data_IF_235686926186
#
_entry.id   IF_235686926186
#
_cell.length_a   1.000
_cell.length_b   1.000
_cell.length_c   1.000
_cell.angle_alpha   90.00
_cell.angle_beta   90.00
_cell.angle_gamma   90.00
#
_symmetry.space_group_name_H-M   'P 1'
#
loop_
_entity.id
_entity.type
_entity.pdbx_description
1 polymer ?
#
# COMPACT_ATOMS: atom_id res chain seq x y z
N UNK A 1 -14.20 5.42 -11.04
CA UNK A 1 -13.16 6.25 -12.13
C UNK A 1 -12.26 5.72 -12.73
N UNK A 2 -11.89 5.12 -13.72
CA UNK A 2 -10.70 5.09 -14.16
C UNK A 2 -9.41 6.29 -14.40
N UNK A 3 -8.32 6.13 -14.37
CA UNK A 3 -7.23 7.48 -14.74
C UNK A 3 -7.44 8.19 -15.92
N UNK A 4 -7.98 9.49 -15.87
CA UNK A 4 -8.46 10.29 -17.27
C UNK A 4 -7.12 11.29 -16.98
N UNK A 5 -7.41 11.81 -18.10
CA UNK A 5 -6.13 13.08 -18.25
C UNK A 5 -6.51 14.27 -17.16
N UNK A 6 -7.68 14.53 -16.20
CA UNK A 6 -7.93 14.92 -15.19
C UNK A 6 -7.51 14.47 -14.26
N UNK A 7 -7.35 12.88 -13.78
CA UNK A 7 -6.85 12.31 -12.84
C UNK A 7 -5.27 12.29 -12.75
N UNK A 8 -4.67 12.12 -13.96
CA UNK A 8 -2.97 12.45 -14.10
C UNK A 8 -3.03 14.10 -13.40
N UNK A 9 -3.43 14.74 -14.24
CA UNK A 9 -3.11 16.09 -13.66
C UNK A 9 -3.41 16.58 -12.20
N UNK A 10 -4.34 15.88 -11.33
CA UNK A 10 -5.05 16.03 -10.02
C UNK A 10 -3.37 15.37 -9.43
N UNK A 11 -2.98 13.59 -9.63
CA UNK A 11 -2.12 13.47 -9.46
C UNK A 11 -0.26 14.33 -9.42
N UNK A 12 -0.25 14.69 -10.65
CA UNK A 12 0.67 15.74 -10.76
C UNK A 12 1.05 17.02 -9.68
N UNK A 13 -0.17 17.37 -9.44
CA UNK A 13 -0.18 18.51 -8.29
C UNK A 13 -0.31 18.04 -6.94
N UNK A 14 -0.40 16.84 -6.94
CA UNK A 14 0.07 16.42 -5.81
C UNK A 14 1.43 15.89 -5.09
N UNK A 15 1.82 15.76 -6.37
CA UNK A 15 3.35 15.68 -6.73
C UNK A 15 4.42 16.53 -5.63
N UNK A 16 3.74 17.68 -6.73
CA UNK A 16 4.33 19.27 -6.49
C UNK A 16 3.82 20.21 -4.75
N UNK A 17 3.05 19.14 -4.42
CA UNK A 17 2.42 19.44 -2.65
C UNK A 17 3.51 18.74 -2.05
N UNK A 18 3.79 17.38 -2.37
CA UNK A 18 4.64 16.87 -1.23
C UNK A 18 6.22 17.50 -1.75
N UNK A 19 6.32 17.39 -2.90
CA UNK A 19 7.55 18.48 -2.79
C UNK A 19 7.81 19.62 -2.09
N UNK A 20 6.45 20.20 -2.04
CA UNK A 20 6.80 22.24 -1.49
C UNK A 20 6.31 21.66 0.17
N UNK A 21 6.33 20.23 0.62
CA UNK A 21 6.64 20.05 1.83
C UNK A 21 5.33 20.57 2.44
N UNK A 22 3.90 20.31 1.73
CA UNK A 22 2.62 20.47 2.06
C UNK A 22 1.23 19.87 2.26
N UNK A 23 1.91 18.53 2.22
CA UNK A 23 1.05 17.37 2.19
C UNK A 23 1.26 16.97 4.41
N UNK A 24 0.20 16.04 4.04
CA UNK A 24 0.78 15.97 5.64
C UNK A 24 1.47 14.58 6.02
N UNK A 25 1.77 13.89 5.01
CA UNK A 25 3.04 13.04 5.34
C UNK A 25 4.62 13.60 5.38
N UNK A 26 4.48 14.74 4.84
CA UNK A 26 5.51 15.81 5.27
C UNK A 26 5.45 16.23 6.44
N UNK A 27 4.38 16.30 6.82
CA UNK A 27 4.45 16.51 8.50
C UNK A 27 4.80 15.55 9.59
N UNK A 28 4.34 14.77 9.15
CA UNK A 28 4.69 13.38 9.84
C UNK A 28 5.70 12.78 9.54
N UNK A 29 6.47 12.73 8.26
CA UNK A 29 7.71 12.60 8.37
C UNK A 29 9.32 13.52 9.05
N UNK A 30 8.49 14.72 8.95
CA UNK A 30 9.05 15.25 10.02
C UNK A 30 8.93 15.04 11.69
N UNK A 31 8.08 15.23 12.16
CA UNK A 31 7.30 14.78 13.31
C UNK A 31 8.16 13.37 14.03
N UNK A 32 8.39 12.39 13.28
CA UNK A 32 8.98 11.39 13.68
C UNK A 32 10.57 10.88 13.01
N UNK A 33 11.20 12.47 12.37
CA UNK A 33 12.67 12.22 11.92
C UNK A 33 13.11 11.23 10.83
N UNK A 34 12.09 10.92 9.68
CA UNK A 34 12.27 10.15 8.72
C UNK A 34 12.13 11.01 7.05
N UNK A 35 13.05 10.82 6.71
CA UNK A 35 13.29 11.10 5.36
C UNK A 35 12.09 11.00 3.86
N UNK A 36 12.12 12.22 3.25
CA UNK A 36 10.76 11.32 2.56
C UNK A 36 11.05 11.55 0.87
N UNK A 37 10.74 10.40 -0.28
CA UNK A 37 11.03 10.14 -1.44
C UNK A 37 10.07 10.04 -1.70
N UNK A 38 9.66 11.02 -3.29
CA UNK A 38 8.51 11.22 -3.61
C UNK A 38 8.55 10.68 -5.17
N UNK A 39 8.40 9.39 -5.75
CA UNK A 39 8.75 9.11 -7.04
C UNK A 39 7.24 9.23 -7.74
N UNK A 40 7.42 9.66 -8.92
CA UNK A 40 6.63 9.76 -10.06
C UNK A 40 6.64 9.04 -10.91
N UNK A 41 5.37 8.07 -11.40
CA UNK A 41 5.06 6.45 -11.76
C UNK A 41 4.94 7.19 -13.22
N UNK A 42 5.23 7.83 -14.49
CA UNK A 42 4.84 8.10 -15.79
C UNK A 42 3.52 8.34 -15.92
N UNK A 43 3.64 10.01 -15.06
CA UNK A 43 1.97 10.96 -14.96
C UNK A 43 1.84 11.05 -16.17
N UNK A 44 1.70 11.03 -17.05
CA UNK A 44 1.59 11.22 -18.57
C UNK A 44 0.71 10.11 -19.07
N UNK A 45 1.08 8.95 -18.66
CA UNK A 45 0.47 7.73 -19.27
C UNK A 45 0.14 6.67 -18.30
N UNK A 46 -1.14 7.17 -18.16
CA UNK A 46 -2.39 6.67 -17.52
C UNK A 46 -2.14 4.83 -17.56
N UNK A 47 -2.46 3.89 -16.81
CA UNK A 47 -3.22 2.93 -17.04
C UNK A 47 -4.11 2.72 -17.99
N UNK A 48 -4.43 1.51 -18.64
CA UNK A 48 -5.03 1.28 -19.38
C UNK A 48 -6.71 1.16 -18.65
N UNK A 49 -7.92 1.02 -18.91
CA UNK A 49 -8.86 0.41 -18.35
C UNK A 49 -9.05 -1.10 -17.79
N UNK A 50 -9.13 -1.18 -17.08
CA UNK A 50 -8.81 -2.91 -17.03
C UNK A 50 -10.10 -3.58 -17.06
N UNK A 51 -11.36 -3.06 -17.43
CA UNK A 51 -12.55 -3.18 -17.94
C UNK A 51 -12.72 -3.69 -19.24
N UNK A 52 -11.82 -3.19 -20.02
CA UNK A 52 -11.31 -3.05 -21.66
C UNK A 52 -10.36 -3.85 -22.02
N UNK A 53 -9.41 -4.03 -21.06
CA UNK A 53 -7.71 -4.70 -21.25
C UNK A 53 -6.85 -5.12 -20.18
N UNK A 54 -6.23 -5.61 -19.98
CA UNK A 54 -4.98 -5.29 -19.00
C UNK A 54 -4.80 -4.06 -18.44
N UNK A 55 -4.46 -3.62 -17.50
CA UNK A 55 -4.03 -2.06 -16.94
C UNK A 55 -2.73 -1.89 -17.37
N UNK A 56 -1.85 -2.77 -17.59
CA UNK A 56 -0.31 -2.65 -18.27
C UNK A 56 0.00 -3.81 -18.68
N UNK A 57 0.83 -4.26 -19.50
CA UNK A 57 1.53 -4.77 -19.76
C UNK A 57 2.92 -5.53 -18.86
N UNK A 58 2.80 -6.98 -19.42
CA UNK A 58 4.04 -7.51 -18.39
C UNK A 58 5.36 -6.72 -18.06
N UNK A 59 5.91 -5.79 -19.13
CA UNK A 59 7.11 -5.30 -19.70
C UNK A 59 6.79 -3.55 -18.82
N UNK A 60 5.64 -2.82 -18.28
CA UNK A 60 5.05 -2.09 -17.77
C UNK A 60 5.00 -2.62 -16.25
N UNK A 61 4.51 -3.30 -15.96
CA UNK A 61 4.59 -4.07 -14.52
C UNK A 61 5.67 -4.16 -14.15
N UNK A 62 6.58 -5.10 -14.86
CA UNK A 62 8.21 -5.21 -14.66
C UNK A 62 8.54 -4.01 -14.32
N UNK A 63 8.74 -3.00 -15.35
CA UNK A 63 9.45 -1.83 -15.38
C UNK A 63 8.92 -0.56 -14.11
N UNK A 64 7.76 -0.70 -13.49
CA UNK A 64 7.43 -0.27 -12.18
C UNK A 64 7.54 -0.94 -10.87
N UNK A 65 7.58 -2.30 -11.19
CA UNK A 65 8.47 -3.02 -10.10
C UNK A 65 10.11 -2.36 -9.89
N UNK A 66 11.06 -2.37 -10.81
CA UNK A 66 12.29 -2.31 -11.20
C UNK A 66 12.80 -0.60 -10.51
N UNK A 67 11.33 0.23 -10.64
CA UNK A 67 11.06 1.72 -10.40
C UNK A 67 11.24 1.63 -9.06
N UNK A 68 10.53 1.02 -8.56
CA UNK A 68 9.95 0.64 -6.87
C UNK A 68 11.76 0.33 -6.49
N UNK A 69 12.00 -0.49 -7.30
CA UNK A 69 12.87 -1.61 -6.23
C UNK A 69 14.28 -0.37 -5.93
N UNK A 70 14.49 0.53 -7.35
CA UNK A 70 15.18 1.44 -7.37
C UNK A 70 15.21 2.74 -6.70
N UNK A 71 14.42 2.92 -5.86
CA UNK A 71 13.81 4.00 -4.79
C UNK A 71 14.10 3.46 -3.73
N UNK A 72 14.45 2.05 -3.13
CA UNK A 72 14.60 2.00 -1.82
C UNK A 72 16.35 2.33 -1.09
N UNK A 73 16.70 3.33 -0.35
CA UNK A 73 17.87 3.47 -0.13
C UNK A 73 18.15 2.19 1.38
N UNK A 74 19.01 1.26 0.57
CA UNK A 74 19.36 -0.01 1.08
C UNK A 74 20.70 0.61 2.18
N UNK A 75 20.38 1.56 3.09
CA UNK A 75 21.36 2.41 4.34
C UNK A 75 20.28 2.44 5.36
N UNK A 76 18.76 2.10 4.74
CA UNK A 76 17.68 2.50 5.89
C UNK A 76 17.45 1.74 6.89
N UNK A 77 17.02 2.02 7.64
CA UNK A 77 16.87 1.38 9.34
C UNK A 77 15.89 0.30 8.72
N UNK A 78 14.73 0.97 8.41
CA UNK A 78 13.38 0.75 8.32
C UNK A 78 12.67 1.19 6.81
N UNK A 79 12.06 1.10 5.83
CA UNK A 79 11.57 1.46 4.85
C UNK A 79 10.05 1.98 5.34
N UNK A 80 8.92 2.86 5.12
CA UNK A 80 7.72 2.97 4.86
C UNK A 80 7.10 3.03 3.60
N UNK A 81 6.44 2.69 3.30
CA UNK A 81 5.60 2.80 2.06
C UNK A 81 4.31 3.29 1.86
N UNK A 82 3.92 4.37 1.40
CA UNK A 82 2.65 5.23 0.99
C UNK A 82 2.89 5.26 -0.88
N UNK A 83 1.42 5.77 -0.78
CA UNK A 83 0.75 5.28 -2.78
C UNK A 83 0.02 6.92 -2.41
N UNK A 84 0.26 7.63 -3.46
CA UNK A 84 -1.51 8.41 -4.21
C UNK A 84 -1.31 7.96 -5.20
N UNK A 85 -2.99 8.08 -5.53
CA UNK A 85 -3.65 7.09 -7.23
C UNK A 85 -4.56 7.75 -7.14
N UNK A 86 -5.15 8.63 -8.24
CA UNK A 86 -6.50 8.58 -8.52
C UNK A 86 -7.24 7.67 -8.96
N UNK A 87 -8.04 7.20 -7.87
CA UNK A 87 -8.93 5.55 -8.58
C UNK A 87 -8.38 4.59 -8.15
N UNK A 88 -7.03 4.45 -6.81
CA UNK A 88 -6.43 3.51 -6.84
C UNK A 88 -7.36 2.10 -5.48
N UNK A 89 -8.29 2.96 -5.11
CA UNK A 89 -9.25 2.02 -4.08
C UNK A 89 -9.98 1.44 -4.69
N UNK A 90 -10.14 1.27 -6.12
CA UNK A 90 -10.78 0.49 -6.96
C UNK A 90 -10.19 -0.28 -7.21
N UNK A 91 -9.23 -0.01 -7.63
CA UNK A 91 -7.79 -1.02 -8.01
C UNK A 91 -7.41 -2.14 -7.22
N UNK A 92 -7.09 -1.64 -5.95
CA UNK A 92 -6.47 -2.50 -4.39
C UNK A 92 -7.48 -3.28 -4.24
N UNK A 93 -9.05 -2.58 -4.52
CA UNK A 93 -10.56 -3.61 -4.01
C UNK A 93 -10.42 -4.77 -5.05
N UNK A 94 -10.30 -4.65 -6.84
CA UNK A 94 -10.25 -5.53 -7.72
C UNK A 94 -9.08 -6.50 -7.38
N UNK A 95 -7.81 -6.24 -6.96
CA UNK A 95 -7.09 -7.16 -6.91
C UNK A 95 -7.10 -7.98 -5.90
N UNK A 96 -7.48 -7.41 -4.41
CA UNK A 96 -8.49 -7.79 -3.73
C UNK A 96 -9.11 -9.27 -3.70
N UNK A 97 -9.91 -8.92 -4.21
CA UNK A 97 -11.18 -9.69 -4.91
C UNK A 97 -10.97 -10.80 -5.80
N UNK A 98 -9.73 -10.49 -6.91
CA UNK A 98 -9.14 -11.71 -7.73
C UNK A 98 -8.08 -12.45 -6.66
N UNK A 99 -7.53 -12.17 -6.08
CA UNK A 99 -6.51 -12.73 -5.34
C UNK A 99 -7.48 -13.44 -4.06
N UNK A 100 -8.19 -12.98 -3.87
CA UNK A 100 -8.74 -13.95 -2.56
C UNK A 100 -10.37 -14.18 -2.48
N UNK A 101 -10.94 -13.80 -3.28
CA UNK A 101 -12.23 -14.01 -3.97
C UNK A 101 -13.33 -13.11 -3.25
N UNK A 102 -14.91 -14.11 -2.89
CA UNK A 102 -15.96 -13.10 -1.93
C UNK A 102 -16.39 -12.43 -2.98
N UNK A 103 -17.63 -11.66 -2.14
CA UNK A 103 -18.29 -10.80 -2.69
C UNK A 103 -17.45 -9.83 -3.12
N UNK A 104 -17.45 -9.13 -4.25
CA UNK A 104 -17.30 -7.80 -5.07
C UNK A 104 -17.34 -6.68 -3.46
N UNK A 105 -18.75 -6.33 -3.10
CA UNK A 105 -19.21 -5.16 -2.25
C UNK A 105 -18.71 -5.64 -1.30
N UNK A 106 -18.07 -6.72 -0.87
CA UNK A 106 -17.17 -6.52 0.21
C UNK A 106 -15.45 -6.04 1.08
N UNK A 107 -15.33 -5.63 -0.20
CA UNK A 107 -13.63 -5.35 -0.92
C UNK A 107 -13.68 -3.94 -1.02
N UNK A 108 -14.93 -2.85 -1.20
CA UNK A 108 -15.34 -1.76 -2.30
C UNK A 108 -15.51 -0.90 -0.88
N UNK A 109 -15.26 0.42 -0.82
CA UNK A 109 -15.52 1.27 0.14
C UNK A 109 -15.62 2.71 -0.52
N UNK A 110 -15.50 3.68 0.31
CA UNK A 110 -16.24 5.23 -0.45
C UNK A 110 -14.92 5.84 -0.93
N UNK A 111 -13.74 5.05 -0.74
CA UNK A 111 -12.40 5.93 -0.74
C UNK A 111 -12.25 7.12 -0.12
N UNK A 112 -12.00 8.11 -0.74
CA UNK A 112 -11.59 9.51 -0.47
C UNK A 112 -13.14 10.48 -0.64
N UNK A 113 -14.60 9.51 -1.00
CA UNK A 113 -15.35 10.25 -0.65
C UNK A 113 -16.45 10.36 -2.13
N UNK A 114 -16.51 8.14 -2.58
CA UNK A 114 -17.35 8.04 -3.57
C UNK A 114 -18.92 7.94 -2.35
N UNK A 115 -19.90 8.40 -3.39
CA UNK A 115 -21.12 8.13 -2.44
C UNK A 115 -22.16 6.90 -3.22
N UNK A 116 -23.44 7.13 -2.76
CA UNK A 116 -23.95 5.13 -2.83
C UNK A 116 -23.39 5.33 -4.39
N UNK A 117 -23.68 5.82 -5.17
CA UNK A 117 -23.53 5.53 -6.91
C UNK A 117 -22.32 5.54 -7.70
N UNK A 118 -21.40 6.26 -6.65
CA UNK A 118 -20.35 6.04 -7.33
C UNK A 118 -19.79 4.62 -6.53
N UNK A 119 -20.28 3.95 -5.30
CA UNK A 119 -19.67 2.58 -4.90
C UNK A 119 -20.37 1.59 -5.97
N UNK A 120 -21.66 1.67 -6.36
CA UNK A 120 -22.03 0.63 -7.13
C UNK A 120 -21.54 1.03 -8.57
N UNK A 121 -20.99 2.04 -8.92
CA UNK A 121 -20.03 2.61 -10.35
C UNK A 121 -18.60 1.24 -9.67
N UNK A 122 -18.36 1.36 -8.83
CA UNK A 122 -16.84 0.57 -8.59
C UNK A 122 -17.25 -0.69 -8.44
N UNK A 123 -18.55 -1.36 -8.45
CA UNK A 123 -18.48 -2.61 -7.74
C UNK A 123 -18.77 -3.23 -9.46
N UNK A 124 -19.55 -2.29 -9.65
CA UNK A 124 -20.02 -2.81 -11.17
C UNK A 124 -18.64 -3.20 -12.35
N UNK A 125 -17.76 -1.71 -12.52
CA UNK A 125 -16.06 -2.51 -12.94
C UNK A 125 -15.37 -3.64 -12.64
N UNK A 126 -15.30 -3.36 -11.03
CA UNK A 126 -14.56 -4.68 -10.40
C UNK A 126 -15.21 -6.08 -11.10
N UNK A 127 -16.23 -6.05 -11.14
CA UNK A 127 -17.30 -7.33 -11.30
C UNK A 127 -17.15 -7.54 -13.23
N UNK A 128 -16.91 -6.22 -13.75
CA UNK A 128 -16.64 -6.73 -15.31
C UNK A 128 -15.36 -7.01 -15.43
N UNK A 129 -14.01 -6.10 -14.62
CA UNK A 129 -12.57 -7.13 -14.89
C UNK A 129 -12.33 -7.85 -14.51
N UNK A 130 -12.92 -8.32 -13.45
CA UNK A 130 -12.73 -10.19 -12.57
C UNK A 130 -13.56 -11.07 -13.84
N UNK A 131 -14.60 -10.54 -14.14
CA UNK A 131 -14.86 -11.43 -15.51
C UNK A 131 -14.09 -11.71 -16.69
N UNK A 132 -13.38 -10.03 -16.94
CA UNK A 132 -12.28 -10.24 -18.25
C UNK A 132 -10.94 -11.11 -18.15
N UNK A 133 -10.83 -10.78 -16.57
CA UNK A 133 -9.57 -11.28 -16.40
C UNK A 133 -9.75 -12.60 -15.21
N UNK A 134 -9.82 -13.99 -16.26
CA UNK A 134 -9.59 -14.85 -15.04
C UNK A 134 -8.83 -15.81 -15.34
N UNK A 135 -8.34 -16.52 -14.37
CA UNK A 135 -7.29 -17.98 -14.76
C UNK A 135 -5.71 -16.78 -14.24
N UNK A 136 -6.21 -15.74 -13.84
CA UNK A 136 -4.16 -15.35 -13.84
C UNK A 136 -3.58 -15.92 -12.72
N UNK A 137 -1.99 -15.81 -12.72
CA UNK A 137 -1.57 -16.04 -11.29
C UNK A 137 -1.78 -14.51 -10.93
N UNK A 138 -0.46 -14.67 -9.06
CA UNK A 138 -0.94 -13.56 -8.48
C UNK A 138 -0.31 -12.19 -9.76
N UNK A 139 1.03 -12.29 -10.09
CA UNK A 139 1.77 -11.37 -11.07
C UNK A 139 0.83 -11.06 -12.30
N UNK A 140 0.24 -11.94 -13.07
CA UNK A 140 -1.30 -11.69 -13.67
C UNK A 140 -2.01 -10.71 -13.44
N UNK A 141 -2.50 -10.78 -12.26
CA UNK A 141 -3.40 -9.90 -11.57
C UNK A 141 -2.87 -8.71 -11.52
N UNK A 142 -1.78 -8.66 -10.86
CA UNK A 142 -1.09 -7.01 -10.72
C UNK A 142 -0.69 -6.50 -12.00
N UNK A 143 -0.28 -7.12 -13.01
CA UNK A 143 -0.91 -6.81 -14.42
C UNK A 143 -1.82 -6.15 -15.49
N UNK A 144 -2.96 -7.32 -15.00
CA UNK A 144 -4.56 -7.10 -15.89
C UNK A 144 -5.14 -6.18 -14.71
N UNK A 145 -5.22 -5.85 -13.10
CA UNK A 145 -6.16 -5.29 -12.14
C UNK A 145 -5.26 -3.96 -11.55
N UNK A 146 -3.87 -4.30 -11.62
CA UNK A 146 -2.95 -2.83 -10.56
C UNK A 146 -2.95 -1.69 -11.45
N UNK A 147 -1.83 -1.46 -10.37
CA UNK A 147 -1.29 -0.09 -11.10
C UNK A 147 -0.18 0.06 -11.15
N UNK A 148 0.71 1.02 -11.38
CA UNK A 148 2.08 1.46 -11.48
C UNK A 148 2.54 1.54 -10.35
N UNK A 149 1.40 1.86 -9.68
CA UNK A 149 1.92 2.37 -7.81
C UNK A 149 2.03 1.02 -7.24
N UNK A 150 0.95 0.24 -7.42
CA UNK A 150 0.90 -1.45 -6.47
C UNK A 150 2.07 -2.16 -7.33
N UNK A 151 2.41 -1.98 -8.44
CA UNK A 151 4.33 -2.97 -9.12
C UNK A 151 5.36 -2.17 -8.19
N UNK A 152 5.29 -0.54 -7.96
CA UNK A 152 6.43 0.11 -7.30
C UNK A 152 6.40 -0.54 -6.46
N UNK A 153 5.35 -0.97 -5.26
CA UNK A 153 5.62 -1.11 -3.91
C UNK A 153 5.83 -2.65 -3.82
N UNK A 154 5.31 -3.57 -4.93
CA UNK A 154 5.93 -5.11 -4.67
C UNK A 154 7.46 -4.74 -4.93
N UNK A 155 8.03 -4.53 -6.11
CA UNK A 155 9.10 -4.23 -6.36
C UNK A 155 9.84 -3.76 -5.46
N UNK A 156 9.77 -2.84 -4.36
CA UNK A 156 10.18 -2.35 -3.29
C UNK A 156 10.33 -3.03 -2.22
N UNK A 157 8.98 -3.69 -2.14
CA UNK A 157 9.11 -4.75 -0.77
C UNK A 157 10.24 -5.78 -0.81
N UNK A 158 10.23 -6.07 -2.31
CA UNK A 158 11.13 -6.98 -2.65
C UNK A 158 12.86 -6.85 -2.68
N UNK A 159 12.97 -5.49 -2.86
CA UNK A 159 14.20 -4.94 -2.97
C UNK A 159 14.57 -5.02 -1.20
N UNK A 160 13.66 -4.20 -0.69
CA UNK A 160 13.68 -4.23 1.14
C UNK A 160 14.28 -5.99 1.53
N UNK A 161 13.29 -6.94 1.37
CA UNK A 161 13.57 -8.13 2.04
C UNK A 161 14.74 -8.86 1.53
N UNK A 162 15.56 -7.85 0.14
CA UNK A 162 17.06 -8.67 -0.30
C UNK A 162 17.66 -7.89 0.78
N UNK A 163 17.74 -6.70 1.07
CA UNK A 163 18.62 -6.06 2.02
C UNK A 163 18.48 -6.39 3.70
N UNK A 164 17.45 -6.88 3.64
CA UNK A 164 16.92 -6.93 4.96
C UNK A 164 16.35 -6.09 5.78
N UNK A 165 15.92 -5.06 5.28
CA UNK A 165 14.84 -3.81 5.35
C UNK A 165 13.71 -3.80 6.19
N UNK A 166 13.49 -4.16 7.53
CA UNK A 166 11.94 -4.24 7.32
C UNK A 166 10.76 -2.83 6.90
N UNK A 167 9.83 -3.57 6.56
CA UNK A 167 8.85 -2.79 5.80
C UNK A 167 7.44 -2.32 6.43
N UNK A 168 7.41 -0.95 7.08
CA UNK A 168 6.05 -0.86 7.23
C UNK A 168 4.57 -0.22 5.65
N UNK A 169 4.12 -1.10 5.60
CA UNK A 169 3.22 -0.95 4.68
C UNK A 169 2.15 0.35 5.48
N UNK A 170 1.41 1.36 4.38
CA UNK A 170 0.40 2.05 4.83
C UNK A 170 -0.85 1.93 5.64
N UNK A 171 -1.78 1.76 4.62
CA UNK A 171 -3.10 1.60 4.48
C UNK A 171 -3.75 0.58 3.57
N UNK A 172 -5.02 -0.02 3.31
CA UNK A 172 -5.49 -1.16 2.30
C UNK A 172 -4.34 -0.95 1.03
N UNK A 173 -4.32 0.04 0.28
CA UNK A 173 -3.62 0.37 -0.93
C UNK A 173 -2.74 -0.31 -1.16
N UNK A 174 -1.37 -0.08 0.15
CA UNK A 174 -0.18 -0.68 -0.13
C UNK A 174 -0.18 -2.25 0.53
N UNK A 175 -0.99 -2.25 1.52
CA UNK A 175 -1.70 -3.82 1.39
C UNK A 175 -1.88 -4.58 0.52
N UNK A 176 -3.06 -4.28 -0.24
CA UNK A 176 -4.03 -4.69 -1.58
C UNK A 176 -2.06 -4.92 -2.68
N UNK A 177 -1.66 -3.69 -3.10
CA UNK A 177 -0.48 -4.24 -3.84
C UNK A 177 0.17 -5.49 -2.92
N UNK A 178 1.10 -5.64 -1.97
CA UNK A 178 1.89 -6.48 -1.28
C UNK A 178 1.36 -8.25 -1.85
N UNK A 179 -0.03 -7.74 -1.15
CA UNK A 179 -1.27 -9.36 -1.28
C UNK A 179 -0.72 -10.26 -2.78
N UNK A 180 -0.46 -9.24 -4.15
CA UNK A 180 0.06 -10.35 -4.90
C UNK A 180 1.47 -10.98 -4.63
N UNK A 181 2.15 -10.23 -3.61
CA UNK A 181 3.44 -11.14 -3.53
C UNK A 181 3.53 -12.23 -2.27
N UNK A 182 2.25 -11.91 -1.27
CA UNK A 182 1.71 -12.71 -0.45
C UNK A 182 0.94 -13.85 -1.12
N UNK A 183 0.13 -13.90 -1.82
CA UNK A 183 -0.50 -14.98 -2.81
C UNK A 183 0.50 -15.65 -4.06
N UNK A 184 1.88 -15.40 -4.30
CA UNK A 184 2.75 -16.11 -5.05
C UNK A 184 3.74 -16.74 -3.83
N UNK A 185 4.22 -16.43 -2.74
CA UNK A 185 4.58 -17.17 -1.74
C UNK A 185 4.54 -15.82 -0.62
N UNK A 186 3.96 -16.45 0.51
CA UNK A 186 3.62 -15.75 1.93
C UNK A 186 4.70 -15.14 2.77
N UNK A 187 6.05 -16.05 2.73
CA UNK A 187 7.24 -15.70 3.10
C UNK A 187 7.37 -14.24 2.45
N UNK A 188 7.21 -14.20 1.44
CA UNK A 188 7.58 -12.67 0.80
C UNK A 188 7.24 -11.67 1.67
N UNK A 189 6.35 -11.72 2.46
CA UNK A 189 5.58 -10.43 3.38
C UNK A 189 6.40 -10.77 5.01
N UNK A 190 7.13 -12.11 5.31
CA UNK A 190 7.40 -11.64 6.48
C UNK A 190 8.36 -10.51 7.20
N UNK A 191 9.13 -10.14 6.65
CA UNK A 191 9.49 -8.60 7.12
C UNK A 191 8.87 -7.07 7.28
N UNK A 192 7.20 -7.58 6.37
CA UNK A 192 6.63 -6.51 6.56
C UNK A 192 5.34 -6.76 7.40
N UNK A 193 5.33 -5.21 8.18
CA UNK A 193 3.88 -5.10 9.31
C UNK A 193 3.16 -3.79 8.60
N UNK A 194 1.98 -4.14 9.10
CA UNK A 194 0.97 -2.98 8.60
C UNK A 194 0.45 -1.66 9.19
N UNK A 195 1.04 -0.54 9.27
CA UNK A 195 1.21 0.83 9.87
C UNK A 195 -0.06 0.59 10.15
N UNK A 196 -1.70 0.94 9.51
CA UNK A 196 -2.40 1.16 10.17
C UNK A 196 -4.02 0.17 9.41
N UNK A 197 -5.06 0.41 10.49
CA UNK A 197 -6.33 -0.50 9.40
C UNK A 197 -6.92 0.45 8.96
N UNK A 198 -6.80 0.81 7.51
CA UNK A 198 -7.68 1.47 7.12
C UNK A 198 -8.92 1.49 7.33
N UNK A 199 -9.92 2.83 7.42
CA UNK A 199 -11.60 2.56 7.13
C UNK A 199 -11.84 2.02 6.24
N UNK A 200 -10.99 1.43 4.93
CA UNK A 200 -11.60 0.95 4.10
C UNK A 200 -12.17 -0.60 4.39
N UNK A 201 -13.53 -0.90 4.26
CA UNK A 201 -14.24 -2.15 4.71
C UNK A 201 -13.33 -3.43 4.68
N UNK A 202 -12.74 -2.98 2.84
CA UNK A 202 -11.88 -4.28 2.41
C UNK A 202 -10.93 -4.81 3.25
N UNK A 203 -10.44 -3.70 3.59
CA UNK A 203 -8.95 -3.60 4.89
C UNK A 203 -8.85 -4.67 5.67
N UNK A 204 -9.84 -5.06 6.54
CA UNK A 204 -9.53 -5.90 7.82
C UNK A 204 -9.95 -6.94 6.96
N UNK A 205 -10.96 -7.21 6.04
CA UNK A 205 -10.76 -8.73 5.60
C UNK A 205 -9.61 -9.47 4.68
N UNK A 206 -8.60 -8.14 4.30
CA UNK A 206 -7.51 -8.25 3.75
C UNK A 206 -6.45 -8.79 4.78
N UNK A 207 -6.68 -8.09 5.80
CA UNK A 207 -5.45 -8.08 6.98
C UNK A 207 -6.02 -9.65 7.40
N UNK A 208 -6.96 -9.98 7.66
CA UNK A 208 -7.15 -11.68 8.13
C UNK A 208 -6.72 -12.63 7.14
N UNK A 209 -7.10 -12.13 5.46
CA UNK A 209 -6.90 -13.08 4.23
C UNK A 209 -5.14 -13.13 4.43
N UNK A 210 -4.10 -12.28 4.96
CA UNK A 210 -2.93 -12.09 4.87
C UNK A 210 -2.39 -12.75 6.36
N UNK A 211 -3.30 -13.00 7.34
CA UNK A 211 -2.66 -13.03 8.71
C UNK A 211 -1.76 -12.24 9.78
N UNK A 212 -2.12 -10.92 9.30
CA UNK A 212 -1.76 -9.82 9.72
C UNK A 212 -2.27 -9.15 10.26
N UNK A 213 -1.93 -8.41 11.58
CA UNK A 213 -2.69 -7.69 12.01
C UNK A 213 -1.88 -5.72 11.77
N UNK A 214 -2.55 -4.59 11.89
CA UNK A 214 -2.09 -3.77 11.84
C UNK A 214 -1.82 -3.10 12.95
N UNK A 215 -0.60 -2.11 13.19
CA UNK A 215 -0.44 -1.30 14.58
C UNK A 215 -1.04 -0.58 15.17
N UNK A 216 -1.97 -0.02 14.04
CA UNK A 216 -2.46 1.34 14.60
C UNK A 216 -3.98 1.18 13.99
N UNK A 217 -5.12 1.66 14.75
CA UNK A 217 -6.46 1.38 14.30
C UNK A 217 -7.44 2.81 14.45
N UNK A 218 -7.10 4.12 13.97
CA UNK A 218 -7.50 5.52 13.83
C UNK A 218 -8.79 5.62 12.79
N UNK A 219 -9.68 4.88 12.31
CA UNK A 219 -10.44 5.35 10.92
C UNK A 219 -9.48 6.23 10.01
N UNK A 220 -8.34 6.24 9.93
CA UNK A 220 -7.64 6.23 8.89
C UNK A 220 -8.04 5.99 7.32
N UNK A 221 -7.94 7.00 6.42
CA UNK A 221 -8.35 6.50 5.09
C UNK A 221 -7.65 7.48 4.01
N UNK A 222 -6.42 8.71 4.73
CA UNK A 222 -5.83 9.56 3.76
C UNK A 222 -4.84 9.09 2.63
N UNK A 223 -4.18 7.85 3.22
CA UNK A 223 -3.00 7.31 1.88
C UNK A 223 -1.79 8.09 2.95
N UNK A 224 -0.65 8.13 1.61
CA UNK A 224 0.38 9.07 1.53
C UNK A 224 1.49 8.48 2.54
N UNK A 225 0.88 7.57 3.05
CA UNK A 225 2.15 6.77 3.90
C UNK A 225 2.24 7.27 5.30
N UNK A 226 0.64 7.99 5.49
CA UNK A 226 0.50 8.76 6.54
C UNK A 226 -0.22 7.64 8.14
N UNK A 227 -0.43 6.77 8.06
CA UNK A 227 -0.66 5.66 9.10
C UNK A 227 0.69 5.07 8.93
N UNK A 228 1.46 4.49 8.17
CA UNK A 228 2.82 3.65 8.32
C UNK A 228 3.68 5.14 9.17
N UNK A 229 3.45 6.06 8.56
CA UNK A 229 4.63 7.56 9.43
C UNK A 229 3.80 7.44 10.97
N UNK A 230 3.23 7.12 11.21
CA UNK A 230 2.90 7.15 12.39
C UNK A 230 3.16 5.62 13.51
N UNK A 231 2.99 4.59 12.57
CA UNK A 231 3.17 3.84 13.24
C UNK A 231 4.82 3.24 13.31
N UNK A 232 5.70 4.44 12.68
CA UNK A 232 7.45 4.54 12.88
C UNK A 232 7.11 5.07 14.73
N UNK A 233 6.51 6.01 14.45
CA UNK A 233 6.64 6.59 16.36
C UNK A 233 6.44 5.47 17.24
N UNK A 234 5.56 4.35 17.04
CA UNK A 234 5.45 3.80 17.79
C UNK A 234 6.72 2.49 17.80
N UNK A 235 6.81 2.32 16.64
CA UNK A 235 8.01 1.21 16.43
C UNK A 235 9.16 1.82 17.41
N UNK A 236 9.65 3.02 17.40
CA UNK A 236 10.76 3.68 17.58
C UNK A 236 10.42 3.78 19.91
N UNK A 237 9.35 3.99 19.63
CA UNK A 237 8.92 3.52 21.47
C UNK A 237 9.09 2.79 21.66
N UNK A 238 8.73 1.07 20.88
CA UNK A 238 8.91 -0.13 21.25
C UNK A 238 10.52 -0.81 21.30
N UNK A 239 11.17 0.02 20.12
CA UNK A 239 13.03 -0.32 20.57
C UNK A 239 13.69 0.59 21.88
N UNK A 240 12.97 2.22 22.16
CA UNK A 240 13.96 2.43 23.03
C UNK A 240 13.36 1.78 24.64
N UNK A 241 11.86 1.02 24.93
CA UNK A 241 11.50 0.21 25.61
C UNK A 241 12.66 -0.73 25.86
N UNK A 242 12.71 -1.72 24.61
CA UNK A 242 13.31 -2.78 24.26
C UNK A 242 14.76 -3.02 24.80
N UNK A 243 15.60 -1.48 24.30
CA UNK A 243 17.05 -0.88 24.56
C UNK A 243 17.38 -0.70 26.15
N UNK A 244 16.12 0.16 26.65
CA UNK A 244 16.50 0.83 28.17
C UNK A 244 15.95 0.27 29.19
N UNK A 245 15.18 -0.64 28.91
CA UNK A 245 14.15 -1.08 30.24
C UNK A 245 15.29 -2.23 30.61
N UNK A 246 15.10 -2.10 32.26
CA UNK A 246 16.58 -3.00 33.01
C UNK A 246 15.27 -4.28 33.67
N UNK A 247 15.65 -5.59 33.63
CA UNK A 247 15.31 -6.52 33.65
C UNK A 247 14.97 -6.47 35.48
N UNK A 248 13.94 -7.17 36.08
CA UNK A 248 13.62 -7.08 37.60
C UNK A 248 15.04 -7.42 38.13
N UNK A 249 16.00 -8.50 37.68
CA UNK A 249 17.22 -8.57 38.49
C UNK A 249 18.31 -7.83 38.49
N UNK A 250 18.56 -6.65 37.66
CA UNK A 250 19.08 -5.60 37.32
C UNK A 250 18.31 -3.63 38.23
N UNK A 251 17.14 -4.20 38.29
CA UNK A 251 16.26 -3.00 38.89
C UNK A 251 15.70 -3.57 40.57
N UNK A 252 16.67 -4.48 41.04
CA UNK A 252 16.06 -5.06 42.32
C UNK A 252 15.10 -5.59 42.50
N UNK A 253 14.08 -5.64 42.13
CA UNK A 253 12.34 -6.38 41.85
C UNK A 253 12.59 -7.34 42.03
N UNK A 254 11.88 -8.00 43.50
CA UNK A 254 12.01 -9.31 43.43
C UNK A 254 10.94 -10.22 42.85
N UNK A 255 11.48 -11.44 42.63
CA UNK A 255 10.22 -11.96 41.41
C UNK A 255 9.06 -13.26 42.41
N UNK A 256 8.10 -12.83 42.09
CA UNK A 256 7.02 -13.46 43.09
C UNK A 256 7.07 -14.86 42.91
#
# INVERSE_FOLDING_TARGET
SFPTRRSSDLTAQMVLNFQHGGAAINQLCRANGADLSVIALELDRPTADFTEGPAMTEAETLAAMQEGAAAVDLTADVLILGEMGIGNSTIAAAMAAALFGGEVAAWVGAGTGSDSDGMKRKIAAIEKGLARHTGLDAMGVLAALGGREQAAICGAVLAARAARIPVILDGFICTAAASALYSADKALLDHCLVGHCSAEPGHRKLLAALDKRAVLEFDMRLGEGSGAALALGILRAALECHNGMATFGEAGVSEA
#
